data_IF_736712013887
#
_entry.id   IF_736712013887
#
_cell.length_a   1.000
_cell.length_b   1.000
_cell.length_c   1.000
_cell.angle_alpha   90.00
_cell.angle_beta   90.00
_cell.angle_gamma   90.00
#
_symmetry.space_group_name_H-M   'P 1'
#
loop_
_entity.id
_entity.type
_entity.pdbx_description
1 polymer ?
#
# COMPACT_ATOMS: atom_id res chain seq x y z
N UNK A 1 2.65 14.83 10.31
CA UNK A 1 1.28 14.24 10.23
C UNK A 1 -0.30 14.42 9.46
N UNK A 2 -0.67 15.69 9.93
CA UNK A 2 -1.50 16.11 8.77
C UNK A 2 -1.21 16.57 7.35
N UNK A 3 0.24 16.93 7.43
CA UNK A 3 0.73 17.08 6.04
C UNK A 3 1.36 15.93 4.93
N UNK A 4 1.55 14.85 5.88
CA UNK A 4 1.92 13.31 5.39
C UNK A 4 0.50 13.23 4.42
N UNK A 5 -0.30 13.09 5.64
CA UNK A 5 -1.76 12.09 5.39
C UNK A 5 -2.56 12.91 3.80
N UNK A 6 -2.32 14.40 4.29
CA UNK A 6 -2.64 15.24 2.92
C UNK A 6 -1.55 14.60 1.43
N UNK A 7 -0.60 14.76 1.76
CA UNK A 7 0.51 14.32 0.22
C UNK A 7 0.09 12.47 0.12
N UNK A 8 -0.54 11.65 0.47
CA UNK A 8 -1.13 10.70 0.89
C UNK A 8 -2.31 10.73 -0.17
N UNK A 9 -3.29 11.64 0.23
CA UNK A 9 -4.55 11.67 -0.26
C UNK A 9 -4.44 12.14 -1.54
N UNK A 10 -3.18 12.92 -2.18
CA UNK A 10 -2.63 13.77 -3.24
C UNK A 10 -2.57 12.80 -4.07
N UNK A 11 -1.36 12.15 -4.02
CA UNK A 11 -0.31 11.27 -4.51
C UNK A 11 -1.87 9.97 -5.02
N UNK A 12 -2.59 9.32 -3.77
CA UNK A 12 -3.56 8.74 -4.25
C UNK A 12 -4.67 9.16 -5.31
N UNK A 13 -5.16 10.23 -5.18
CA UNK A 13 -6.25 11.09 -5.69
C UNK A 13 -5.35 11.41 -6.91
N UNK A 14 -3.84 11.55 -7.67
CA UNK A 14 -3.86 11.90 -8.73
C UNK A 14 -3.49 10.67 -9.79
N UNK A 15 -3.70 9.64 -9.39
CA UNK A 15 -3.91 8.62 -10.12
C UNK A 15 -5.39 7.52 -10.10
N UNK A 16 -5.72 7.52 -11.04
CA UNK A 16 -7.30 6.82 -11.28
C UNK A 16 -7.02 5.44 -10.87
N UNK A 17 -6.35 5.09 -11.28
CA UNK A 17 -5.67 3.48 -10.40
C UNK A 17 -5.62 3.45 -9.13
N UNK A 18 -5.08 4.20 -8.08
CA UNK A 18 -4.58 4.06 -6.84
C UNK A 18 -6.10 4.64 -5.92
N UNK A 19 -6.54 5.41 -6.95
CA UNK A 19 -7.84 6.17 -6.26
C UNK A 19 -9.11 5.04 -6.38
N UNK A 20 -9.02 4.21 -7.44
CA UNK A 20 -10.07 3.26 -7.51
C UNK A 20 -9.92 1.96 -5.92
N UNK A 21 -8.73 1.57 -6.13
CA UNK A 21 -8.27 0.80 -5.11
C UNK A 21 -8.09 1.01 -3.79
N UNK A 22 -8.01 2.39 -3.63
CA UNK A 22 -7.73 2.35 -2.15
C UNK A 22 -8.93 2.90 -1.46
N UNK A 23 -9.42 2.28 0.05
CA UNK A 23 -10.86 2.72 0.40
C UNK A 23 -10.51 3.51 1.68
N UNK A 24 -9.40 2.84 2.23
CA UNK A 24 -9.06 3.94 3.93
C UNK A 24 -7.08 4.06 4.27
N UNK A 25 -6.61 5.09 4.89
CA UNK A 25 -6.21 5.39 5.14
C UNK A 25 -5.53 6.09 6.53
N UNK A 26 -5.34 5.36 7.34
CA UNK A 26 -5.01 5.53 8.40
C UNK A 26 -3.83 5.79 9.12
N UNK A 27 -3.38 6.24 10.20
CA UNK A 27 -2.14 5.84 11.47
C UNK A 27 -2.55 4.93 12.47
N UNK A 28 -1.69 3.62 12.28
CA UNK A 28 -2.00 2.79 13.13
C UNK A 28 -1.49 3.02 14.60
N UNK A 29 -1.22 2.24 15.43
CA UNK A 29 -0.83 2.46 16.93
C UNK A 29 1.12 2.90 16.93
N UNK A 30 1.59 1.78 15.87
CA UNK A 30 2.95 2.35 15.56
C UNK A 30 3.08 3.50 14.91
N UNK A 31 2.10 4.37 14.99
CA UNK A 31 2.48 5.67 13.72
C UNK A 31 3.38 5.28 12.47
N UNK A 32 2.39 4.42 11.70
CA UNK A 32 2.58 4.34 10.78
C UNK A 32 1.77 4.12 10.04
N UNK A 33 1.71 4.22 8.58
CA UNK A 33 0.28 5.03 7.65
C UNK A 33 -0.11 3.25 7.23
N UNK A 34 -0.92 3.24 7.24
CA UNK A 34 -1.84 1.48 6.80
C UNK A 34 -2.71 2.22 5.83
N UNK A 35 -3.26 1.16 4.69
CA UNK A 35 -4.01 1.44 3.62
C UNK A 35 -4.72 -0.09 3.61
N UNK A 36 -5.64 0.26 3.43
CA UNK A 36 -7.11 -0.64 3.14
C UNK A 36 -7.01 -0.57 1.51
N UNK A 37 -6.96 -1.52 0.68
CA UNK A 37 -7.78 -1.75 -0.77
C UNK A 37 -8.92 -2.18 -0.82
N UNK A 38 -9.68 -1.30 -2.10
CA UNK A 38 -10.85 -1.96 -1.92
C UNK A 38 -10.85 -3.80 -2.35
N UNK A 39 -9.84 -4.42 -3.03
CA UNK A 39 -9.67 -5.76 -3.46
C UNK A 39 -8.96 -6.42 -2.99
N UNK A 40 -8.99 -7.50 -2.53
CA UNK A 40 -8.31 -8.49 -1.48
C UNK A 40 -8.63 -8.60 -0.20
N UNK A 41 -7.77 -9.01 1.09
CA UNK A 41 -7.59 -9.24 2.06
C UNK A 41 -6.56 -8.50 3.03
N UNK A 42 -5.84 -8.32 2.22
CA UNK A 42 -4.50 -7.55 2.86
C UNK A 42 -4.22 -6.66 3.24
N UNK A 43 -3.65 -5.90 4.31
CA UNK A 43 -3.60 -4.70 4.77
C UNK A 43 -2.24 -4.36 4.22
N UNK A 44 -1.72 -2.98 3.46
CA UNK A 44 -1.06 -2.70 3.41
C UNK A 44 -0.46 -1.70 4.10
N UNK A 45 1.07 -2.02 5.00
CA UNK A 45 1.81 -0.83 5.53
C UNK A 45 2.88 -0.08 4.82
N UNK A 46 2.37 1.18 4.40
CA UNK A 46 3.14 2.26 4.41
C UNK A 46 4.24 2.71 4.44
N UNK A 47 4.23 2.54 5.77
CA UNK A 47 5.34 3.70 7.25
C UNK A 47 4.48 5.25 7.16
N UNK A 48 6.34 5.72 6.17
CA UNK A 48 5.76 7.17 6.27
C UNK A 48 5.73 7.71 4.79
N UNK A 49 5.09 9.00 4.68
CA UNK A 49 4.38 9.38 3.77
C UNK A 49 6.12 10.32 2.72
N UNK A 50 7.25 9.14 3.14
CA UNK A 50 8.61 9.20 2.43
C UNK A 50 8.24 8.43 0.95
N UNK A 51 8.94 9.00 -0.32
CA UNK A 51 9.30 8.08 -1.58
C UNK A 51 7.79 7.30 -2.08
N UNK A 52 6.69 7.70 -1.93
CA UNK A 52 5.71 7.64 -2.24
C UNK A 52 6.04 6.89 -3.99
N UNK A 53 5.77 7.44 -4.85
CA UNK A 53 6.53 7.27 -6.00
C UNK A 53 6.58 5.66 -6.25
N UNK A 54 8.25 5.34 -5.43
CA UNK A 54 9.02 4.20 -5.11
C UNK A 54 8.21 3.38 -4.66
N UNK A 55 7.60 3.63 -3.77
CA UNK A 55 6.33 2.56 -2.63
C UNK A 55 5.84 1.62 -3.41
N UNK A 56 4.80 3.33 -4.21
CA UNK A 56 3.82 2.19 -4.89
C UNK A 56 4.16 1.83 -6.62
N UNK A 57 5.37 2.00 -6.82
CA UNK A 57 5.96 1.43 -8.18
C UNK A 57 6.33 0.14 -7.95
N UNK A 58 6.71 -0.19 -6.48
CA UNK A 58 6.75 -1.99 -5.90
C UNK A 58 5.83 -2.72 -5.59
N UNK A 59 4.35 -1.61 -5.19
CA UNK A 59 2.95 -2.25 -5.16
C UNK A 59 2.69 -3.04 -6.31
N UNK A 60 2.27 -1.99 -6.86
CA UNK A 60 2.18 -1.67 -8.58
C UNK A 60 3.13 -3.63 -9.26
N UNK A 61 3.87 -3.82 -8.98
CA UNK A 61 5.19 -4.79 -9.71
C UNK A 61 4.57 -6.28 -8.93
N UNK A 62 3.99 -5.85 -7.88
CA UNK A 62 3.73 -7.37 -6.98
C UNK A 62 2.37 -7.83 -7.46
N UNK A 63 1.54 -6.25 -7.46
CA UNK A 63 0.16 -6.99 -8.50
C UNK A 63 0.47 -7.70 -9.64
N UNK A 64 1.35 -6.81 -10.40
CA UNK A 64 0.93 -7.94 -11.63
C UNK A 64 1.64 -8.90 -11.84
N UNK A 65 2.80 -9.26 -11.25
CA UNK A 65 3.70 -10.47 -10.83
C UNK A 65 3.29 -11.44 -10.55
N UNK A 66 2.96 -11.58 -9.06
CA UNK A 66 2.55 -12.44 -7.91
C UNK A 66 1.48 -12.62 -7.85
N UNK A 67 0.12 -11.30 -7.74
CA UNK A 67 -1.36 -11.66 -7.71
C UNK A 67 -2.01 -12.36 -8.70
N UNK A 68 -1.52 -12.13 -10.22
CA UNK A 68 -1.95 -13.13 -10.79
C UNK A 68 -1.61 -14.34 -10.71
N UNK A 69 -0.75 -14.81 -10.03
CA UNK A 69 -0.31 -16.66 -10.32
C UNK A 69 -1.22 -16.75 -8.78
N UNK A 70 -1.02 -16.18 -7.63
CA UNK A 70 -1.53 -16.66 -5.91
C UNK A 70 -2.81 -16.36 -5.92
N UNK A 71 -3.70 -14.99 -6.72
CA UNK A 71 -4.49 -14.77 -6.26
C UNK A 71 -4.55 -13.64 -4.97
N UNK A 72 -5.68 -12.76 -5.13
CA UNK A 72 -6.34 -11.91 -4.05
C UNK A 72 -5.86 -11.89 -2.37
N UNK A 73 -5.49 -12.91 -2.29
CA UNK A 73 -6.27 -13.37 -0.98
C UNK A 73 -5.09 -14.26 -0.31
N UNK A 74 -4.06 -14.28 -0.72
CA UNK A 74 -3.03 -14.90 -0.51
C UNK A 74 -2.13 -14.49 0.89
N UNK A 75 -1.83 -13.23 0.49
CA UNK A 75 -1.55 -12.51 1.91
C UNK A 75 -2.31 -11.48 2.87
N UNK A 76 -1.93 -11.97 4.21
CA UNK A 76 -2.38 -10.91 5.17
C UNK A 76 -1.91 -9.61 4.88
N UNK A 77 -0.52 -9.22 4.49
CA UNK A 77 0.20 -7.92 5.21
C UNK A 77 1.09 -7.57 3.86
N UNK A 78 1.38 -6.82 3.25
CA UNK A 78 2.09 -6.28 2.47
C UNK A 78 2.94 -4.99 3.03
N UNK A 79 4.13 -5.32 3.47
CA UNK A 79 4.88 -4.17 3.90
C UNK A 79 5.97 -3.21 2.69
N UNK A 80 5.43 -2.15 2.66
CA UNK A 80 6.07 -1.25 1.59
C UNK A 80 7.56 -0.40 2.56
N UNK A 81 7.36 -0.44 3.68
CA UNK A 81 8.33 0.57 4.49
C UNK A 81 9.79 0.38 4.14
N UNK A 82 10.34 -0.78 3.89
CA UNK A 82 11.81 -1.24 3.85
C UNK A 82 12.07 -0.58 2.20
N UNK A 83 12.98 -0.06 1.57
CA UNK A 83 13.24 0.20 0.75
C UNK A 83 13.60 -1.02 -0.69
N UNK A 84 14.51 -1.14 -0.58
CA UNK A 84 14.63 -2.57 -1.24
C UNK A 84 13.86 -3.62 -1.84
N UNK A 85 12.76 -3.56 -0.45
CA UNK A 85 12.08 -5.09 -0.37
C UNK A 85 10.90 -4.80 -0.04
N UNK A 86 9.76 -5.88 -0.30
CA UNK A 86 8.33 -5.88 -0.37
C UNK A 86 8.24 -6.80 0.69
N UNK A 87 7.59 -6.86 1.76
CA UNK A 87 7.77 -8.17 2.87
C UNK A 87 6.18 -8.47 2.91
N UNK A 88 5.99 -9.57 2.50
CA UNK A 88 4.54 -10.10 2.96
C UNK A 88 4.72 -11.22 3.74
N UNK A 89 3.28 -11.29 4.24
CA UNK A 89 3.08 -12.02 5.10
C UNK A 89 1.76 -12.78 4.86
N UNK A 90 2.10 -14.20 4.60
CA UNK A 90 1.00 -15.14 4.36
C UNK A 90 -0.07 -15.40 5.24
N UNK A 91 -1.49 -15.29 5.01
CA UNK A 91 -2.42 -16.26 5.73
C UNK A 91 -1.70 -17.53 6.43
#
# INVERSE_FOLDING_TARGET
MLEDLYNIALFLSASKFWKAQVTQVYLNQNLEYEIIPRVGSHQIILGGADDLQYKFRKLEALYLKAFKVVGWNEYETINLKFGNQVICTKR
#
